data_IF_568424125854
#
_entry.id   IF_568424125854
#
_cell.length_a   1.000
_cell.length_b   1.000
_cell.length_c   1.000
_cell.angle_alpha   90.00
_cell.angle_beta   90.00
_cell.angle_gamma   90.00
#
_symmetry.space_group_name_H-M   'P 1'
#
loop_
_entity.id
_entity.type
_entity.pdbx_description
1 polymer ?
#
# COMPACT_ATOMS: atom_id res chain seq x y z
N UNK A 1 1.62 -4.59 19.96
CA UNK A 1 0.36 -4.28 19.52
C UNK A 1 -0.26 -3.67 20.54
N UNK A 2 -0.91 -2.63 20.22
CA UNK A 2 -1.52 -1.97 21.69
C UNK A 2 -2.80 -2.99 21.71
N UNK A 3 -2.52 -3.82 22.59
CA UNK A 3 -3.82 -4.98 22.73
C UNK A 3 -5.24 -3.63 23.37
N UNK A 4 -6.15 -2.99 22.65
CA UNK A 4 -7.18 -2.47 23.16
C UNK A 4 -7.92 -1.52 21.82
N UNK A 5 -6.85 -1.05 20.67
CA UNK A 5 -7.78 -0.74 20.22
C UNK A 5 -8.40 -1.28 18.88
N UNK A 6 -9.58 -0.96 18.43
CA UNK A 6 -10.48 -1.57 17.46
C UNK A 6 -10.03 -1.80 16.21
N UNK A 7 -8.80 -1.23 15.50
CA UNK A 7 -8.62 -0.71 14.39
C UNK A 7 -6.68 -1.17 14.63
N UNK A 8 -5.80 -1.61 13.29
CA UNK A 8 -4.63 -1.66 13.57
C UNK A 8 -4.16 -0.26 13.40
N UNK A 9 -2.99 0.28 14.31
CA UNK A 9 -2.31 1.48 14.64
C UNK A 9 -1.07 1.45 14.90
N UNK A 10 -0.27 2.67 14.59
CA UNK A 10 0.80 2.61 15.63
C UNK A 10 0.64 3.42 16.62
N UNK A 11 1.75 3.20 17.14
CA UNK A 11 1.93 4.10 18.51
C UNK A 11 2.25 5.79 18.33
N UNK A 12 1.92 6.56 19.29
CA UNK A 12 2.06 7.86 19.27
C UNK A 12 3.09 8.10 19.39
N UNK A 13 4.16 7.31 19.75
CA UNK A 13 5.69 7.78 19.59
C UNK A 13 5.90 7.25 18.38
N UNK A 14 5.47 6.99 17.61
CA UNK A 14 5.82 6.68 15.93
C UNK A 14 5.14 7.53 15.45
N UNK A 15 3.81 8.30 15.76
CA UNK A 15 3.40 9.18 14.71
C UNK A 15 4.14 10.48 15.37
N UNK A 16 4.41 10.62 16.17
CA UNK A 16 5.84 11.85 16.49
C UNK A 16 6.78 11.79 16.16
N UNK A 17 7.39 10.43 16.13
CA UNK A 17 8.70 10.38 14.85
C UNK A 17 8.61 10.71 13.68
N UNK A 18 7.32 10.42 12.90
CA UNK A 18 7.16 10.34 11.73
C UNK A 18 6.57 12.00 11.24
N UNK A 19 6.16 12.92 12.26
CA UNK A 19 5.65 14.65 12.27
C UNK A 19 7.07 14.98 12.23
N UNK A 20 7.79 14.61 13.42
CA UNK A 20 9.18 15.22 13.51
C UNK A 20 9.86 15.39 11.87
N UNK A 21 10.46 14.22 11.78
CA UNK A 21 11.02 13.75 9.98
C UNK A 21 10.72 14.39 8.84
N UNK A 22 9.35 14.59 8.84
CA UNK A 22 8.55 15.26 7.93
C UNK A 22 8.51 17.07 8.13
N UNK A 23 8.71 17.72 9.37
CA UNK A 23 8.46 18.69 9.51
C UNK A 23 9.92 18.80 9.65
N UNK A 24 11.01 18.27 9.54
CA UNK A 24 12.48 18.49 9.35
C UNK A 24 12.64 18.90 7.90
N UNK A 25 11.86 17.91 6.66
CA UNK A 25 12.11 17.77 5.58
C UNK A 25 11.36 18.74 4.95
N UNK A 26 10.19 19.68 5.19
CA UNK A 26 9.53 20.89 5.06
C UNK A 26 10.63 21.81 5.57
N UNK A 27 11.37 22.21 6.69
CA UNK A 27 12.09 22.96 7.04
C UNK A 27 13.66 23.23 6.14
N UNK A 28 13.59 22.47 5.63
CA UNK A 28 14.85 21.98 4.89
C UNK A 28 14.48 22.28 3.54
N UNK A 29 13.16 21.81 2.98
CA UNK A 29 12.35 22.62 1.50
C UNK A 29 12.28 24.18 1.36
N UNK A 30 12.19 25.02 2.57
CA UNK A 30 10.92 25.98 2.88
C UNK A 30 9.83 26.14 2.53
N UNK A 31 9.79 24.60 3.39
CA UNK A 31 7.86 24.77 3.29
C UNK A 31 7.31 24.86 4.55
N UNK A 32 6.30 25.42 4.62
CA UNK A 32 4.94 25.92 5.02
C UNK A 32 3.98 25.29 5.90
N UNK A 33 3.50 24.42 5.05
CA UNK A 33 2.79 23.56 4.95
C UNK A 33 2.62 22.17 3.90
N UNK A 34 2.19 21.41 4.35
CA UNK A 34 1.88 20.07 3.18
C UNK A 34 0.40 19.91 2.83
N UNK A 35 -0.22 19.61 1.75
CA UNK A 35 -1.32 18.89 0.82
C UNK A 35 -1.11 17.59 0.50
N UNK A 36 -1.38 17.24 1.39
CA UNK A 36 -1.12 15.36 1.29
C UNK A 36 -2.24 15.06 0.56
N UNK A 37 -2.10 14.36 -0.41
CA UNK A 37 -3.43 14.50 -1.62
C UNK A 37 -3.32 12.61 -1.85
N UNK A 38 -4.62 11.83 -1.25
CA UNK A 38 -4.59 10.59 -1.46
C UNK A 38 -5.82 9.76 -2.03
N UNK A 39 -6.09 9.06 -2.73
CA UNK A 39 -7.57 8.20 -3.08
C UNK A 39 -7.19 6.92 -2.81
N UNK A 40 -8.58 5.81 -2.72
CA UNK A 40 -8.56 4.84 -3.03
C UNK A 40 -7.35 4.08 -4.06
N UNK A 41 -6.43 3.26 -3.51
CA UNK A 41 -5.42 2.61 -4.49
C UNK A 41 -4.32 3.24 -4.66
N UNK A 42 -4.07 4.84 -3.85
CA UNK A 42 -3.25 5.54 -4.17
C UNK A 42 -3.26 6.45 -2.72
N UNK A 43 -2.84 6.14 -1.36
CA UNK A 43 -2.98 6.84 -0.20
C UNK A 43 -2.20 6.85 0.69
N UNK A 44 -0.68 6.19 0.29
CA UNK A 44 -0.08 6.03 1.54
C UNK A 44 0.47 6.95 2.17
N UNK A 45 0.81 8.12 1.36
CA UNK A 45 1.41 9.25 2.58
C UNK A 45 0.43 10.09 3.32
N UNK A 46 -1.30 9.86 2.85
CA UNK A 46 -1.94 10.23 3.51
C UNK A 46 -2.05 9.32 5.37
N UNK A 47 -2.03 8.28 4.67
CA UNK A 47 -2.35 6.96 5.93
C UNK A 47 -1.03 6.40 6.79
N UNK A 48 0.05 6.66 6.03
CA UNK A 48 1.23 7.13 6.51
C UNK A 48 1.40 7.97 8.31
N UNK A 49 0.84 9.52 7.49
CA UNK A 49 0.58 10.67 8.56
C UNK A 49 -0.77 10.71 9.74
N UNK A 50 -2.12 9.72 8.92
CA UNK A 50 -2.98 9.99 9.81
C UNK A 50 -3.72 8.43 10.18
N UNK A 51 -2.95 7.30 9.54
CA UNK A 51 -3.72 6.25 10.31
C UNK A 51 -4.50 6.21 9.00
N UNK A 52 -4.85 6.93 8.27
CA UNK A 52 -6.59 6.67 7.61
C UNK A 52 -6.12 5.90 6.22
N UNK A 53 -6.82 4.33 6.07
CA UNK A 53 -6.92 4.39 4.78
C UNK A 53 -7.57 4.38 3.93
N UNK A 54 -7.32 5.65 2.85
CA UNK A 54 -8.39 6.19 2.44
C UNK A 54 -9.64 5.23 1.87
N UNK A 55 -10.48 5.80 1.58
CA UNK A 55 -11.75 4.77 1.24
C UNK A 55 -12.36 5.63 -0.36
N UNK A 56 -11.77 6.77 -0.46
CA UNK A 56 -12.44 7.72 -1.62
C UNK A 56 -11.35 8.56 -1.97
N UNK A 57 -11.26 9.62 -1.25
CA UNK A 57 -10.35 10.95 -1.78
C UNK A 57 -10.36 11.30 -0.16
N UNK A 58 -9.04 12.05 0.26
CA UNK A 58 -8.96 12.45 1.34
C UNK A 58 -7.78 13.70 0.93
N UNK A 59 -7.74 14.74 1.61
CA UNK A 59 -6.64 15.89 1.65
C UNK A 59 -6.09 15.91 2.95
N UNK A 60 -5.23 15.74 3.82
CA UNK A 60 -4.33 15.68 4.84
C UNK A 60 -3.72 17.54 4.70
N UNK A 61 -4.12 18.27 5.36
CA UNK A 61 -3.46 19.64 5.76
C UNK A 61 -2.61 19.15 6.86
N UNK A 62 -1.42 19.17 6.37
CA UNK A 62 -0.36 19.05 7.59
C UNK A 62 0.64 20.37 7.49
N UNK A 63 0.82 21.09 8.56
CA UNK A 63 1.34 22.37 8.94
C UNK A 63 2.95 21.86 9.58
N UNK A 64 3.57 22.66 9.06
CA UNK A 64 5.54 22.65 9.82
C UNK A 64 5.12 23.18 10.96
N UNK A 65 3.71 23.59 12.06
CA UNK A 65 3.60 23.45 13.34
C UNK A 65 1.93 23.60 13.94
N UNK A 66 1.98 23.01 14.90
CA UNK A 66 0.49 22.72 15.44
C UNK A 66 -0.11 21.42 14.68
N UNK A 67 -1.81 21.46 14.60
CA UNK A 67 -1.85 20.23 14.43
C UNK A 67 -2.31 19.92 13.36
N UNK A 68 -2.79 18.54 12.70
CA UNK A 68 -2.89 18.53 11.23
C UNK A 68 -4.76 18.48 10.70
N UNK A 69 -5.12 18.91 9.88
CA UNK A 69 -6.64 18.93 9.60
C UNK A 69 -6.80 17.46 8.50
N UNK A 70 -7.38 16.81 8.68
CA UNK A 70 -7.91 16.11 7.61
C UNK A 70 -9.56 15.72 7.40
N UNK A 71 -9.26 16.20 5.85
CA UNK A 71 -10.43 16.31 4.99
C UNK A 71 -11.10 14.85 4.10
N UNK A 72 -12.08 14.30 4.62
CA UNK A 72 -12.65 13.37 4.32
C UNK A 72 -13.80 13.48 3.09
N UNK A 73 -13.65 13.26 1.84
CA UNK A 73 -14.69 13.28 1.10
C UNK A 73 -16.08 13.10 0.75
N UNK A 74 -15.92 11.85 1.38
CA UNK A 74 -17.44 11.28 1.62
C UNK A 74 -18.20 11.37 2.88
N UNK A 75 -19.32 12.60 3.40
CA UNK A 75 -20.00 12.54 4.86
C UNK A 75 -19.78 11.38 5.33
N UNK A 76 -20.49 10.54 5.20
CA UNK A 76 -20.72 9.18 5.37
C UNK A 76 -19.38 8.31 6.17
N UNK A 77 -18.17 8.66 5.53
CA UNK A 77 -17.11 7.70 5.37
C UNK A 77 -16.37 8.77 7.34
N UNK A 78 -16.59 9.96 7.55
CA UNK A 78 -16.35 11.06 8.58
C UNK A 78 -16.10 10.33 9.92
N UNK A 79 -17.15 9.50 10.32
CA UNK A 79 -17.18 9.18 12.05
C UNK A 79 -16.16 7.84 11.87
N UNK A 80 -16.02 7.01 10.46
CA UNK A 80 -15.17 5.83 10.70
C UNK A 80 -13.66 6.40 10.48
N UNK A 81 -13.45 7.73 9.96
CA UNK A 81 -12.21 8.22 9.68
C UNK A 81 -11.70 8.18 11.07
N UNK A 82 -12.64 9.52 12.03
CA UNK A 82 -12.45 9.73 13.65
C UNK A 82 -12.08 8.48 14.28
N UNK A 83 -12.41 7.66 14.08
CA UNK A 83 -12.28 6.17 14.54
C UNK A 83 -10.90 5.69 14.48
N UNK A 84 -10.51 6.19 13.64
CA UNK A 84 -8.98 4.87 12.55
C UNK A 84 -7.70 5.93 12.86
N UNK A 85 -8.38 7.42 12.05
CA UNK A 85 -7.14 8.64 12.28
C UNK A 85 -6.59 8.89 13.47
N UNK A 86 -5.35 8.71 13.19
CA UNK A 86 -4.69 9.90 14.75
C UNK A 86 -4.84 10.92 14.91
N UNK A 87 -5.46 11.52 13.67
CA UNK A 87 -5.99 13.12 13.10
C UNK A 87 -6.80 13.25 14.68
N UNK A 88 -6.97 14.34 15.31
CA UNK A 88 -8.25 14.67 16.11
C UNK A 88 -8.87 15.66 15.46
N UNK A 89 -8.34 16.34 14.18
CA UNK A 89 -9.29 17.26 13.67
C UNK A 89 -9.68 16.56 12.30
N UNK A 90 -10.87 15.67 12.39
CA UNK A 90 -10.77 15.17 10.75
C UNK A 90 -12.94 15.58 10.44
N UNK A 91 -12.57 16.42 9.36
CA UNK A 91 -13.48 17.31 8.68
C UNK A 91 -14.31 16.20 7.72
N UNK A 92 -15.62 16.46 6.97
CA UNK A 92 -15.96 16.08 5.65
C UNK A 92 -15.70 17.21 4.86
N UNK A 93 -14.86 16.52 3.88
CA UNK A 93 -14.28 17.52 2.55
C UNK A 93 -15.66 18.52 1.80
N UNK A 94 -16.91 18.57 2.22
CA UNK A 94 -17.64 19.76 1.36
C UNK A 94 -17.92 18.69 -0.26
N UNK A 95 -18.86 19.43 -0.81
CA UNK A 95 -18.80 18.85 -2.29
C UNK A 95 -17.68 18.86 -3.02
N UNK A 96 -16.32 19.60 -2.72
CA UNK A 96 -15.42 19.54 -3.38
C UNK A 96 -13.87 19.57 -2.03
N UNK A 97 -13.19 18.15 -1.81
CA UNK A 97 -12.25 18.30 -0.89
C UNK A 97 -11.02 19.16 -0.68
N UNK A 98 -10.86 19.72 -1.96
CA UNK A 98 -9.88 20.42 -2.67
C UNK A 98 -10.16 22.07 -2.05
N UNK A 99 -11.17 22.25 -2.46
CA UNK A 99 -11.90 23.92 -1.64
C UNK A 99 -11.76 23.61 0.13
N UNK A 100 -12.64 22.99 0.61
CA UNK A 100 -12.30 22.74 2.24
C UNK A 100 -11.15 23.01 2.44
N UNK A 101 -10.23 22.23 2.10
CA UNK A 101 -8.66 22.25 2.09
C UNK A 101 -7.71 23.53 2.06
N UNK A 102 -8.23 24.40 0.77
CA UNK A 102 -8.05 25.26 0.49
C UNK A 102 -8.40 26.52 1.34
N UNK A 103 -9.73 26.67 1.81
CA UNK A 103 -10.32 27.05 2.89
C UNK A 103 -9.64 27.37 4.67
N UNK A 104 -9.89 25.80 4.97
CA UNK A 104 -8.66 25.82 6.06
C UNK A 104 -6.99 26.47 6.02
N UNK A 105 -6.56 26.30 4.65
CA UNK A 105 -5.09 27.28 4.89
C UNK A 105 -5.29 28.33 4.83
N UNK A 106 -6.43 29.84 4.18
CA UNK A 106 -6.99 30.05 4.54
C UNK A 106 -7.06 31.23 5.87
N UNK A 107 -7.74 29.87 6.42
CA UNK A 107 -8.27 30.35 7.85
C UNK A 107 -6.89 30.21 8.80
N UNK A 108 -5.92 29.37 8.78
CA UNK A 108 -4.94 29.27 9.68
C UNK A 108 -3.63 30.37 9.08
N UNK A 109 -4.16 30.94 7.92
CA UNK A 109 -2.81 31.56 7.74
C UNK A 109 -1.60 31.50 6.95
N UNK A 110 -1.95 29.97 6.11
CA UNK A 110 -1.34 29.15 5.69
C UNK A 110 -1.32 29.65 3.88
N UNK A 111 -2.19 30.02 3.43
CA UNK A 111 -2.12 30.31 2.13
C UNK A 111 -1.72 30.75 1.18
N UNK A 112 -0.45 31.72 2.04
CA UNK A 112 0.72 32.44 1.09
C UNK A 112 1.51 31.45 1.23
N UNK A 113 3.11 31.98 0.96
CA UNK A 113 4.24 31.03 0.63
C UNK A 113 4.16 29.82 0.08
N UNK A 114 5.39 28.92 0.62
CA UNK A 114 5.76 27.42 -0.03
C UNK A 114 4.67 26.57 0.63
N UNK A 115 3.98 26.01 -0.21
CA UNK A 115 3.30 24.72 -0.13
C UNK A 115 3.66 23.43 -0.50
N UNK A 116 4.20 22.34 0.10
CA UNK A 116 4.27 21.16 -1.04
C UNK A 116 3.39 20.47 -1.07
N UNK A 117 3.33 20.06 -2.02
CA UNK A 117 1.76 18.82 -2.55
C UNK A 117 2.80 17.86 -2.83
N UNK A 118 2.07 16.64 -2.03
CA UNK A 118 2.56 15.31 -1.69
C UNK A 118 1.12 14.35 -2.43
N UNK A 119 1.76 13.04 -3.56
CA UNK A 119 0.90 12.40 -4.34
C UNK A 119 0.39 13.00 -5.56
N UNK A 120 0.00 11.89 -6.02
CA UNK A 120 -1.01 12.06 -7.30
C UNK A 120 -2.18 12.69 -7.19
N UNK A 121 -2.14 14.28 -7.94
CA UNK A 121 -3.07 15.19 -7.49
C UNK A 121 -3.86 14.85 -8.99
N UNK A 122 -5.59 14.72 -9.27
CA UNK A 122 -5.69 15.02 -10.79
C UNK A 122 -5.46 16.54 -11.36
N UNK A 123 -5.58 16.59 -12.44
CA UNK A 123 -5.19 17.62 -13.10
C UNK A 123 -6.04 19.13 -12.95
N UNK A 124 -7.01 18.73 -12.88
CA UNK A 124 -8.57 19.38 -12.41
C UNK A 124 -8.11 20.27 -10.89
N UNK A 125 -7.90 19.28 -10.08
CA UNK A 125 -8.06 19.73 -8.01
C UNK A 125 -6.77 20.72 -8.71
N UNK A 126 -5.84 19.72 -8.79
CA UNK A 126 -4.78 21.38 -8.74
C UNK A 126 -5.30 22.31 -9.75
N UNK A 127 -5.44 22.51 -11.07
CA UNK A 127 -5.78 23.43 -11.35
C UNK A 127 -6.46 24.52 -10.33
N UNK A 128 -7.73 23.91 -9.65
CA UNK A 128 -8.71 24.57 -8.60
C UNK A 128 -7.98 25.85 -7.32
N UNK A 129 -6.79 24.77 -6.85
CA UNK A 129 -5.53 24.65 -5.89
C UNK A 129 -4.88 25.91 -6.20
N UNK A 130 -4.04 25.95 -7.91
CA UNK A 130 -3.79 26.96 -8.08
C UNK A 130 -4.33 28.44 -8.55
N UNK A 131 -5.46 28.21 -9.19
CA UNK A 131 -6.49 29.37 -8.87
C UNK A 131 -7.07 29.89 -7.72
N UNK A 132 -7.54 29.29 -6.64
CA UNK A 132 -7.56 29.60 -5.31
C UNK A 132 -6.48 30.11 -4.30
N UNK A 133 -4.97 29.82 -4.78
CA UNK A 133 -3.93 30.16 -4.05
C UNK A 133 -2.89 30.70 -4.93
N UNK A 134 -3.44 32.29 -5.58
CA UNK A 134 -2.43 32.46 -6.72
C UNK A 134 -0.94 33.32 -6.21
N UNK A 135 -0.92 33.66 -4.75
CA UNK A 135 0.00 33.95 -3.86
C UNK A 135 1.14 32.84 -3.19
N UNK A 136 0.44 31.37 -3.50
CA UNK A 136 1.24 30.16 -2.85
C UNK A 136 2.13 29.67 -4.20
N UNK A 137 3.27 29.54 -3.78
CA UNK A 137 4.48 28.31 -4.39
C UNK A 137 3.91 27.40 -4.27
N UNK A 138 3.41 26.51 -5.29
CA UNK A 138 3.28 25.17 -4.69
C UNK A 138 4.03 23.67 -5.57
N UNK A 139 5.11 23.65 -4.45
CA UNK A 139 6.07 22.54 -4.79
C UNK A 139 5.93 21.10 -4.63
N UNK A 140 6.13 20.58 -5.52
CA UNK A 140 6.33 19.00 -5.56
C UNK A 140 7.15 18.34 -4.02
N UNK A 141 7.07 17.63 -2.79
CA UNK A 141 7.37 16.91 -2.49
C UNK A 141 7.29 15.86 -1.89
N UNK A 142 6.58 15.11 -3.19
CA UNK A 142 6.16 13.67 -3.36
C UNK A 142 7.69 12.74 -3.13
N UNK A 143 8.90 13.38 -3.76
CA UNK A 143 9.90 12.64 -3.82
C UNK A 143 10.51 12.45 -2.37
N UNK A 144 10.69 14.16 -1.39
CA UNK A 144 10.93 13.31 -0.90
C UNK A 144 10.37 12.93 0.62
N UNK A 145 8.71 12.99 0.69
CA UNK A 145 8.37 11.99 1.38
C UNK A 145 8.36 10.83 0.85
N UNK A 146 8.73 10.16 -0.20
CA UNK A 146 8.99 9.03 -0.47
C UNK A 146 10.21 8.71 0.13
N UNK A 147 11.33 9.42 0.44
CA UNK A 147 12.66 8.90 1.01
C UNK A 147 12.32 9.09 2.54
N UNK A 148 11.81 9.45 3.31
CA UNK A 148 11.32 10.02 4.24
C UNK A 148 10.61 8.20 4.85
N UNK A 149 10.25 7.97 4.57
CA UNK A 149 9.29 6.73 4.07
C UNK A 149 10.02 5.02 3.72
N UNK A 150 11.26 5.65 3.08
CA UNK A 150 12.33 4.21 2.82
C UNK A 150 12.59 3.41 3.80
N UNK A 151 13.28 3.90 4.83
CA UNK A 151 13.63 3.58 6.10
C UNK A 151 12.55 3.14 7.16
N UNK A 152 12.43 1.98 7.22
CA UNK A 152 10.97 1.48 7.73
C UNK A 152 11.58 1.69 9.96
N UNK A 153 10.34 1.91 10.35
CA UNK A 153 10.42 1.43 11.74
C UNK A 153 10.05 0.42 12.27
N UNK A 154 10.85 0.11 13.59
CA UNK A 154 10.64 -1.68 14.03
C UNK A 154 8.96 -1.73 14.33
N UNK A 155 8.09 -0.81 14.60
CA UNK A 155 6.95 -1.06 14.52
C UNK A 155 6.24 -1.20 12.31
N UNK A 156 6.64 -0.61 11.73
CA UNK A 156 6.38 -0.74 10.51
C UNK A 156 7.35 -2.00 9.96
N UNK A 157 8.18 -2.79 10.18
CA UNK A 157 8.34 -4.23 10.36
C UNK A 157 7.75 -5.11 10.53
N UNK A 158 7.10 -4.85 12.01
CA UNK A 158 5.88 -6.15 12.44
C UNK A 158 4.84 -6.09 11.65
N UNK A 159 4.06 -4.99 11.01
CA UNK A 159 3.64 -4.65 10.07
C UNK A 159 3.93 -5.66 8.85
N UNK A 160 4.85 -4.83 8.38
CA UNK A 160 5.05 -5.84 7.25
C UNK A 160 5.32 -7.68 7.34
N UNK A 161 6.23 -7.98 8.62
CA UNK A 161 5.77 -9.06 9.41
C UNK A 161 4.97 -9.87 9.03
N UNK A 162 3.56 -8.98 9.68
CA UNK A 162 2.47 -9.86 9.62
C UNK A 162 1.91 -9.80 8.03
N UNK A 163 2.20 -8.55 7.18
CA UNK A 163 1.54 -8.92 5.29
C UNK A 163 2.19 -10.25 4.97
N UNK A 164 3.46 -10.38 5.40
CA UNK A 164 4.15 -12.07 4.77
C UNK A 164 3.64 -12.83 5.41
N UNK A 165 3.32 -13.33 6.74
CA UNK A 165 2.79 -14.33 7.31
C UNK A 165 1.26 -14.11 6.36
N UNK A 166 0.14 -13.58 6.04
CA UNK A 166 -0.59 -13.70 5.10
C UNK A 166 -0.39 -14.18 4.11
N UNK A 167 0.85 -13.56 3.22
CA UNK A 167 0.86 -14.17 2.32
C UNK A 167 1.75 -15.78 2.30
N UNK A 168 2.26 -15.75 2.81
CA UNK A 168 3.00 -17.40 3.26
C UNK A 168 1.47 -18.37 3.64
N UNK A 169 0.36 -18.08 4.53
CA UNK A 169 -0.82 -18.66 4.68
C UNK A 169 -1.86 -18.66 3.06
N UNK A 170 -1.51 -17.97 2.23
CA UNK A 170 -2.22 -17.67 0.72
C UNK A 170 -1.23 -19.05 0.10
N UNK A 171 -0.06 -19.28 0.11
CA UNK A 171 0.75 -20.49 -0.03
C UNK A 171 0.16 -21.49 -0.19
N UNK A 172 0.03 -21.66 1.30
CA UNK A 172 0.26 -23.04 2.00
C UNK A 172 -1.53 -23.50 1.45
N UNK A 173 -2.47 -22.19 1.70
CA UNK A 173 -3.88 -22.65 0.73
C UNK A 173 -3.80 -22.98 -0.67
N UNK A 174 -3.11 -22.52 -0.88
CA UNK A 174 -2.82 -23.31 -2.79
C UNK A 174 -2.18 -24.19 -2.79
N UNK A 175 -0.77 -24.64 -2.30
CA UNK A 175 -0.27 -25.84 -1.89
C UNK A 175 -1.36 -27.39 -2.09
N UNK A 176 -2.21 -27.07 -0.72
CA UNK A 176 -2.99 -27.61 0.01
C UNK A 176 -4.49 -28.24 -1.18
N UNK A 177 -4.63 -27.16 -1.62
CA UNK A 177 -6.44 -27.20 -2.26
C UNK A 177 -5.95 -27.01 -3.92
N UNK A 178 -5.17 -26.48 -4.24
CA UNK A 178 -4.88 -26.44 -5.93
C UNK A 178 -5.01 -27.82 -6.65
N UNK A 179 -6.07 -28.12 -7.05
CA UNK A 179 -6.01 -29.64 -7.85
C UNK A 179 -6.71 -29.57 -9.52
N UNK A 180 -6.48 -30.21 -10.01
CA UNK A 180 -7.58 -30.55 -11.73
C UNK A 180 -8.72 -30.38 -11.32
N UNK A 181 -9.39 -29.48 -12.27
CA UNK A 181 -11.13 -29.35 -12.25
C UNK A 181 -11.83 -28.48 -11.45
N UNK A 182 -10.90 -27.54 -10.93
CA UNK A 182 -11.41 -26.23 -10.11
C UNK A 182 -11.01 -25.50 -11.10
N UNK A 183 -11.74 -23.79 -11.44
CA UNK A 183 -11.17 -22.51 -12.31
C UNK A 183 -10.25 -21.81 -11.27
N UNK A 184 -9.42 -20.97 -12.13
CA UNK A 184 -8.43 -19.79 -11.94
C UNK A 184 -9.50 -19.07 -10.80
N UNK A 185 -10.61 -18.83 -11.08
CA UNK A 185 -11.41 -18.13 -10.12
C UNK A 185 -11.43 -18.57 -8.71
N UNK A 186 -11.71 -19.78 -8.64
CA UNK A 186 -11.56 -20.60 -7.34
C UNK A 186 -9.88 -20.84 -6.44
N UNK A 187 -9.41 -20.56 -7.24
CA UNK A 187 -7.43 -20.10 -6.90
C UNK A 187 -8.14 -18.79 -6.13
N UNK A 188 -8.33 -17.97 -6.83
CA UNK A 188 -8.44 -16.87 -6.29
C UNK A 188 -9.50 -16.82 -4.88
N UNK A 189 -10.50 -17.29 -4.91
CA UNK A 189 -11.14 -17.79 -3.37
C UNK A 189 -10.62 -18.27 -2.50
N UNK A 190 -9.61 -19.60 -2.45
CA UNK A 190 -8.97 -20.22 -1.85
C UNK A 190 -7.93 -19.40 -1.06
N UNK A 191 -6.88 -18.68 -2.31
CA UNK A 191 -5.93 -17.42 -1.22
C UNK A 191 -6.42 -16.45 -0.33
N UNK A 192 -7.48 -15.74 -0.59
CA UNK A 192 -8.61 -14.72 0.04
C UNK A 192 -9.01 -15.60 1.09
N UNK A 193 -9.37 -16.49 1.61
CA UNK A 193 -10.11 -17.41 2.50
C UNK A 193 -9.43 -17.22 3.61
N UNK A 194 -8.15 -17.63 2.97
CA UNK A 194 -6.84 -17.68 3.89
C UNK A 194 -6.30 -17.14 4.74
N UNK A 195 -6.77 -15.60 4.61
CA UNK A 195 -5.98 -14.23 5.19
C UNK A 195 -7.30 -13.74 5.63
N UNK A 196 -8.51 -13.49 4.94
CA UNK A 196 -9.46 -12.45 5.18
C UNK A 196 -9.34 -12.35 6.77
N UNK A 197 -9.85 -13.59 7.25
CA UNK A 197 -10.57 -13.38 8.74
C UNK A 197 -9.14 -13.19 9.68
N UNK A 198 -8.14 -12.91 9.47
CA UNK A 198 -6.88 -12.39 10.42
C UNK A 198 -6.66 -10.78 9.65
N UNK A 199 -8.21 -10.27 9.23
CA UNK A 199 -7.42 -8.62 9.16
C UNK A 199 -6.70 -8.38 7.44
N UNK A 200 -6.25 -9.19 6.83
CA UNK A 200 -5.42 -9.08 5.68
C UNK A 200 -6.43 -8.95 4.39
N UNK A 201 -6.30 -7.91 3.23
CA UNK A 201 -6.72 -7.38 2.15
C UNK A 201 -5.93 -8.09 1.06
N UNK A 202 -6.45 -7.99 -0.12
CA UNK A 202 -6.18 -8.17 -0.94
C UNK A 202 -4.75 -7.02 -1.94
N UNK A 203 -3.83 -7.21 -2.13
CA UNK A 203 -2.73 -6.31 -2.89
C UNK A 203 -2.68 -6.16 -4.30
N UNK A 204 -1.94 -7.52 -4.52
CA UNK A 204 -1.87 -8.56 -5.86
C UNK A 204 -1.86 -9.49 -5.67
N UNK A 205 -3.11 -10.57 -6.41
CA UNK A 205 -3.06 -11.64 -6.49
C UNK A 205 -2.88 -12.15 -7.91
N UNK A 206 -2.25 -11.96 -8.80
CA UNK A 206 -1.75 -12.79 -10.26
C UNK A 206 -1.28 -13.75 -9.97
N UNK A 207 -2.03 -15.00 -11.13
CA UNK A 207 -2.23 -16.50 -10.76
C UNK A 207 -2.42 -16.68 -12.90
N UNK A 208 -1.80 -17.87 -13.02
CA UNK A 208 -2.19 -18.30 -14.46
C UNK A 208 -1.46 -19.80 -14.79
N UNK A 209 -2.15 -20.62 -15.14
CA UNK A 209 -2.66 -22.05 -15.06
C UNK A 209 -1.67 -22.09 -16.71
N UNK A 210 -1.13 -22.99 -16.80
CA UNK A 210 -0.54 -23.71 -18.49
C UNK A 210 -0.36 -24.88 -18.31
N UNK A 211 -0.23 -26.08 -19.24
CA UNK A 211 0.03 -27.55 -19.57
C UNK A 211 1.73 -26.94 -19.73
N UNK A 212 2.63 -27.64 -18.43
CA UNK A 212 3.89 -27.89 -18.42
C UNK A 212 4.63 -28.66 -19.76
N UNK A 213 4.01 -29.06 -20.58
CA UNK A 213 4.80 -29.29 -21.70
C UNK A 213 4.49 -28.70 -22.89
N UNK A 214 3.61 -27.78 -22.83
CA UNK A 214 3.09 -26.73 -23.94
C UNK A 214 2.73 -25.41 -23.25
N UNK A 215 3.20 -24.84 -22.30
CA UNK A 215 3.23 -23.56 -22.07
C UNK A 215 2.66 -22.95 -22.64
N UNK A 216 1.55 -21.89 -22.56
CA UNK A 216 0.89 -20.80 -24.05
C UNK A 216 0.94 -19.97 -22.54
N UNK A 217 1.23 -19.31 -21.20
CA UNK A 217 1.45 -18.16 -21.04
C UNK A 217 3.02 -18.39 -20.26
N UNK A 218 3.45 -17.50 -19.18
CA UNK A 218 5.00 -17.63 -18.87
C UNK A 218 4.86 -16.96 -17.65
N UNK A 219 4.10 -15.62 -17.68
CA UNK A 219 4.10 -15.11 -16.19
C UNK A 219 2.39 -15.28 -15.50
N UNK A 220 2.28 -14.69 -14.52
CA UNK A 220 1.07 -14.88 -13.75
C UNK A 220 0.16 -13.82 -14.49
N UNK A 221 -1.04 -14.22 -14.58
CA UNK A 221 -2.09 -13.47 -15.42
C UNK A 221 -2.45 -12.16 -14.14
N UNK A 222 -2.92 -10.82 -14.67
CA UNK A 222 -3.62 -9.40 -13.82
C UNK A 222 -5.15 -10.15 -13.80
N UNK A 223 -5.78 -10.71 -14.24
CA UNK A 223 -7.03 -11.39 -14.01
C UNK A 223 -7.31 -12.82 -14.12
N UNK A 224 -7.80 -13.41 -13.13
CA UNK A 224 -8.42 -14.81 -13.29
C UNK A 224 -9.13 -15.08 -14.03
N UNK A 225 -9.11 -16.34 -14.88
CA UNK A 225 -10.25 -16.72 -16.32
C UNK A 225 -11.26 -17.76 -15.73
N UNK A 226 -11.83 -18.22 -16.50
CA UNK A 226 -12.64 -19.37 -16.06
C UNK A 226 -12.23 -20.74 -16.88
N UNK A 227 -11.00 -20.82 -16.61
CA UNK A 227 -10.02 -21.47 -17.16
C UNK A 227 -9.82 -22.98 -16.12
N UNK A 228 -10.49 -23.93 -16.54
CA UNK A 228 -10.82 -25.25 -15.68
C UNK A 228 -9.54 -25.94 -16.01
N UNK A 229 -8.41 -26.31 -14.53
CA UNK A 229 -7.23 -26.18 -14.13
C UNK A 229 -6.73 -28.25 -14.94
N UNK A 230 -6.08 -28.30 -15.13
CA UNK A 230 -5.82 -30.06 -16.00
C UNK A 230 -4.66 -30.56 -14.89
N UNK A 231 -4.68 -31.82 -14.59
CA UNK A 231 -4.14 -32.78 -14.91
C UNK A 231 -2.05 -31.93 -15.74
N UNK A 232 -1.60 -32.14 -14.91
CA UNK A 232 0.23 -31.93 -15.77
C UNK A 232 0.24 -29.95 -16.47
N UNK A 233 -0.69 -29.23 -15.64
CA UNK A 233 -0.19 -27.84 -15.37
C UNK A 233 0.30 -27.46 -14.93
N UNK A 234 0.92 -26.62 -14.36
CA UNK A 234 1.94 -25.41 -13.77
C UNK A 234 1.22 -24.31 -13.39
N UNK A 235 0.54 -23.94 -12.29
CA UNK A 235 -0.16 -22.53 -11.75
C UNK A 235 1.49 -21.85 -11.32
N UNK A 236 1.24 -20.76 -11.95
CA UNK A 236 2.57 -19.78 -12.04
C UNK A 236 2.04 -18.92 -11.02
N UNK A 237 2.39 -17.87 -9.89
CA UNK A 237 1.75 -17.01 -8.90
C UNK A 237 2.47 -16.01 -8.53
N UNK A 238 1.93 -14.93 -8.14
CA UNK A 238 2.28 -13.91 -7.59
C UNK A 238 1.24 -13.20 -7.00
N UNK A 239 1.94 -13.31 -5.22
CA UNK A 239 0.85 -13.24 -4.15
C UNK A 239 1.21 -12.24 -3.34
N UNK A 240 0.50 -11.25 -3.08
CA UNK A 240 0.85 -10.25 -1.80
C UNK A 240 -0.64 -9.80 -1.11
N UNK A 241 -0.54 -10.57 -0.25
CA UNK A 241 -1.59 -10.31 0.93
C UNK A 241 -1.15 -8.69 1.46
N UNK A 242 -1.94 -7.94 2.20
CA UNK A 242 -0.88 -7.16 2.83
C UNK A 242 -1.59 -6.85 4.46
N UNK A 243 -1.19 -6.51 5.21
CA UNK A 243 -2.05 -5.82 6.16
C UNK A 243 -2.18 -4.33 6.61
N UNK A 244 -3.12 -3.71 6.74
CA UNK A 244 -3.08 -2.34 6.77
C UNK A 244 -2.24 -1.23 5.90
N UNK A 245 -2.07 -1.83 4.83
CA UNK A 245 -1.69 -0.94 3.84
C UNK A 245 -0.06 -1.44 3.64
N UNK A 246 0.28 -2.68 4.46
CA UNK A 246 2.08 -3.20 4.45
C UNK A 246 1.70 -4.74 3.84
N UNK A 247 1.89 -4.68 2.67
CA UNK A 247 2.19 -5.93 1.67
C UNK A 247 3.30 -6.87 1.81
N UNK A 248 3.00 -8.10 1.82
CA UNK A 248 4.41 -9.19 1.62
C UNK A 248 4.10 -9.69 0.41
N UNK A 249 5.55 -10.10 -0.10
CA UNK A 249 5.06 -10.75 -1.60
C UNK A 249 5.99 -12.25 -1.84
N UNK A 250 4.97 -13.02 -2.10
CA UNK A 250 5.80 -14.11 -2.67
C UNK A 250 5.65 -15.10 -4.14
N UNK A 251 6.39 -14.99 -4.45
CA UNK A 251 5.97 -15.85 -5.99
C UNK A 251 6.70 -17.36 -6.04
N UNK A 252 5.91 -18.72 -6.49
CA UNK A 252 5.77 -19.82 -6.45
C UNK A 252 5.02 -20.12 -7.42
N UNK A 253 5.53 -21.33 -7.78
CA UNK A 253 5.21 -22.06 -9.07
C UNK A 253 4.75 -23.70 -8.48
N UNK A 254 3.06 -23.71 -8.57
CA UNK A 254 3.02 -25.40 -8.21
C UNK A 254 2.69 -26.40 -9.54
N UNK A 255 3.40 -27.52 -9.76
CA UNK A 255 2.76 -28.45 -10.50
C UNK A 255 1.84 -28.99 -10.38
N UNK A 256 0.65 -29.41 -10.76
CA UNK A 256 -0.89 -29.41 -10.34
C UNK A 256 -0.97 -30.97 -10.77
N UNK A 257 -1.41 -31.99 -9.49
CA UNK A 257 -1.42 -33.15 -10.15
C UNK A 257 -0.95 -34.43 -10.93
N UNK A 258 0.52 -33.52 -11.02
CA UNK A 258 1.59 -34.02 -11.63
C UNK A 258 2.77 -34.00 -11.30
N UNK A 259 3.64 -34.77 -11.30
CA UNK A 259 5.43 -34.17 -10.63
C UNK A 259 5.68 -33.06 -12.10
N UNK A 260 6.40 -32.24 -11.66
CA UNK A 260 7.37 -31.17 -12.82
C UNK A 260 7.97 -31.91 -13.77
N UNK A 261 7.96 -31.30 -15.03
CA UNK A 261 8.92 -32.09 -16.35
C UNK A 261 10.45 -31.46 -15.89
N UNK A 262 11.17 -32.53 -16.18
CA UNK A 262 12.43 -32.44 -16.05
C UNK A 262 13.09 -31.26 -16.07
N UNK A 263 12.51 -30.07 -17.56
CA UNK A 263 13.15 -28.72 -17.82
C UNK A 263 12.53 -27.79 -16.56
N UNK A 264 11.02 -27.92 -16.36
CA UNK A 264 10.41 -27.12 -15.19
C UNK A 264 11.27 -27.10 -13.76
N UNK A 265 11.78 -28.92 -13.27
CA UNK A 265 12.56 -28.54 -12.38
C UNK A 265 13.61 -28.44 -12.70
N UNK A 266 14.47 -28.42 -13.53
CA UNK A 266 15.85 -27.55 -14.26
C UNK A 266 15.91 -26.07 -13.69
N UNK A 267 14.54 -25.39 -14.63
CA UNK A 267 14.34 -23.91 -14.40
C UNK A 267 13.83 -23.54 -13.09
N UNK A 268 13.23 -24.58 -11.99
CA UNK A 268 13.09 -24.30 -10.54
C UNK A 268 14.62 -24.26 -9.66
N UNK A 269 15.27 -25.45 -10.47
CA UNK A 269 16.76 -25.19 -9.15
C UNK A 269 17.90 -24.05 -9.64
N UNK A 270 17.66 -23.76 -10.97
CA UNK A 270 18.47 -22.76 -11.12
C UNK A 270 17.64 -21.40 -10.48
N UNK A 271 16.36 -21.27 -10.52
CA UNK A 271 16.03 -19.91 -9.67
C UNK A 271 16.22 -19.99 -8.27
N UNK A 272 16.16 -21.29 -7.76
CA UNK A 272 16.35 -21.16 -5.94
C UNK A 272 18.42 -21.57 -6.03
N UNK A 273 18.57 -21.32 -6.75
CA UNK A 273 20.03 -21.32 -6.51
C UNK A 273 20.33 -19.92 -7.00
N UNK A 274 20.11 -18.94 -7.40
CA UNK A 274 19.88 -17.72 -7.83
C UNK A 274 19.30 -16.70 -6.71
N UNK A 275 18.36 -17.67 -6.00
CA UNK A 275 17.48 -16.61 -5.09
C UNK A 275 18.82 -16.82 -3.64
N UNK A 276 18.89 -17.99 -3.77
CA UNK A 276 20.11 -18.74 -2.32
C UNK A 276 21.05 -17.23 -2.31
N UNK A 277 21.68 -17.38 -3.55
CA UNK A 277 23.05 -16.53 -4.36
C UNK A 277 23.03 -14.95 -3.67
N UNK A 278 21.61 -14.43 -3.81
CA UNK A 278 21.01 -13.23 -3.83
C UNK A 278 20.79 -12.52 -2.24
N UNK A 279 19.94 -13.85 -1.69
CA UNK A 279 19.51 -13.83 -0.15
C UNK A 279 20.60 -13.39 0.74
N UNK A 280 21.76 -14.18 0.65
CA UNK A 280 22.81 -14.20 1.87
C UNK A 280 24.42 -13.20 0.76
N UNK A 281 23.92 -12.36 0.14
CA UNK A 281 24.80 -11.47 -0.22
C UNK A 281 24.94 -10.01 1.29
N UNK A 282 25.82 -10.16 1.78
CA UNK A 282 26.12 -8.98 2.91
C UNK A 282 25.72 -7.77 2.74
N UNK A 283 24.75 -7.07 3.28
CA UNK A 283 24.25 -5.70 2.76
C UNK A 283 25.65 -4.83 3.67
N UNK A 284 26.56 -4.52 2.35
CA UNK A 284 27.67 -3.87 2.95
C UNK A 284 27.06 -2.80 3.83
N UNK A 285 28.05 -2.19 4.88
CA UNK A 285 28.11 -1.74 5.64
C UNK A 285 27.70 -0.02 5.39
N UNK A 286 27.60 0.06 4.43
CA UNK A 286 28.08 2.15 3.69
C UNK A 286 26.72 2.16 2.97
N UNK A 287 25.30 1.68 3.03
CA UNK A 287 24.02 2.13 2.65
C UNK A 287 23.18 2.08 3.93
N UNK A 288 23.80 3.48 4.51
CA UNK A 288 22.38 3.98 5.60
C UNK A 288 22.58 5.42 4.75
#
# INVERSE_FOLDING_TARGET
MHTGSLYPRFSDAEFSRRYTDVRAGMQQAGLSTLLVYGTTGSHHEVQYLSNFPVTREAILVFPGSGEPTLFVQMFNHVPNARQVSCITDVRWGGPATVDAAVENLRERGLAEGSIGVVGTIPFQQYASIRGALPQAALVDFTAQMQQLRFIKSDEEIEFLRKGAELSDRAIEALEREARPGITEHELVSIVEEAYLGQGGKNHIHYMATTPMRNPTVCVPAQHPSNRVIEKGDVLITEISAQYFGYPGQILRPFAIGASPTTEYKRMYDVAVETFNRIAYIPCGSNQR
#
